data_IF_269784627710
#
_entry.id   IF_269784627710
#
_cell.length_a   1.000
_cell.length_b   1.000
_cell.length_c   1.000
_cell.angle_alpha   90.00
_cell.angle_beta   90.00
_cell.angle_gamma   90.00
#
_symmetry.space_group_name_H-M   'P 1'
#
loop_
_entity.id
_entity.type
_entity.pdbx_description
1 polymer ?
#
# COMPACT_ATOMS: atom_id res chain seq x y z
N UNK A 1 12.26 19.65 -7.66
CA UNK A 1 13.01 18.34 -7.28
C UNK A 1 12.88 17.35 -7.95
N UNK A 2 13.42 16.99 -9.14
CA UNK A 2 12.85 15.28 -9.82
C UNK A 2 13.04 14.38 -8.85
N UNK A 3 11.76 14.13 -8.28
CA UNK A 3 11.83 12.59 -7.55
C UNK A 3 12.65 11.61 -8.64
N UNK A 4 13.90 11.45 -8.12
CA UNK A 4 14.74 10.36 -8.76
C UNK A 4 13.55 9.06 -8.52
N UNK A 5 13.61 7.91 -9.49
CA UNK A 5 13.21 6.60 -9.72
C UNK A 5 13.69 6.22 -8.54
N UNK A 6 13.67 5.87 -7.09
CA UNK A 6 14.28 4.93 -6.42
C UNK A 6 13.60 3.90 -6.03
N UNK A 7 13.59 3.40 -6.92
CA UNK A 7 13.34 1.55 -6.34
C UNK A 7 13.95 1.20 -5.84
N UNK A 8 13.29 0.77 -4.46
CA UNK A 8 13.70 -0.42 -3.10
C UNK A 8 14.76 -1.35 -4.12
N UNK A 9 15.61 -1.40 -3.09
CA UNK A 9 16.49 -2.39 -3.63
C UNK A 9 16.47 -3.87 -3.76
N UNK A 10 14.82 -3.85 -2.84
CA UNK A 10 14.51 -5.48 -3.43
C UNK A 10 13.38 -5.76 -4.34
N UNK A 11 12.99 -5.13 -4.59
CA UNK A 11 12.39 -4.19 -6.31
C UNK A 11 13.46 -4.81 -7.21
N UNK A 12 14.31 -4.05 -7.04
CA UNK A 12 15.34 -4.14 -7.87
C UNK A 12 16.27 -6.00 -7.95
N UNK A 13 16.33 -6.32 -6.99
CA UNK A 13 16.72 -8.04 -6.81
C UNK A 13 15.71 -8.37 -6.99
N UNK A 14 14.71 -8.50 -7.17
CA UNK A 14 13.15 -9.14 -7.47
C UNK A 14 13.43 -9.20 -9.08
N UNK A 15 13.22 -7.80 -9.56
CA UNK A 15 13.42 -7.26 -11.08
C UNK A 15 14.70 -8.12 -11.86
N UNK A 16 16.19 -8.12 -11.31
CA UNK A 16 17.25 -8.46 -11.66
C UNK A 16 16.73 -9.88 -11.74
N UNK A 17 16.14 -10.76 -11.12
CA UNK A 17 15.83 -12.31 -11.06
C UNK A 17 15.31 -12.73 -12.17
N UNK A 18 14.24 -11.49 -12.54
CA UNK A 18 13.56 -12.06 -13.37
C UNK A 18 13.94 -11.83 -15.17
N UNK A 19 15.32 -11.63 -14.94
CA UNK A 19 15.59 -11.17 -15.98
C UNK A 19 16.17 -12.79 -16.69
N UNK A 20 16.24 -13.86 -16.09
CA UNK A 20 16.49 -15.03 -15.92
C UNK A 20 15.53 -15.74 -16.94
N UNK A 21 14.26 -15.17 -16.64
CA UNK A 21 13.20 -15.68 -17.37
C UNK A 21 13.53 -15.87 -19.05
N UNK A 22 12.51 -16.92 -19.91
CA UNK A 22 12.76 -16.92 -21.15
C UNK A 22 11.32 -15.88 -21.60
N UNK A 23 11.43 -15.43 -22.36
CA UNK A 23 10.70 -13.79 -22.94
C UNK A 23 8.84 -14.08 -23.09
N UNK A 24 8.68 -15.41 -23.34
CA UNK A 24 7.47 -15.93 -23.27
C UNK A 24 6.95 -16.10 -21.50
N UNK A 25 7.91 -16.25 -20.71
CA UNK A 25 7.73 -16.37 -19.29
C UNK A 25 7.30 -15.24 -18.94
N UNK A 26 8.43 -14.62 -19.19
CA UNK A 26 8.61 -13.18 -18.63
C UNK A 26 7.26 -11.98 -18.88
N UNK A 27 6.49 -12.02 -20.27
CA UNK A 27 5.26 -11.91 -21.12
C UNK A 27 4.45 -12.36 -19.72
N UNK A 28 4.41 -13.73 -19.52
CA UNK A 28 3.18 -13.98 -18.49
C UNK A 28 3.10 -13.66 -17.25
N UNK A 29 4.32 -12.87 -16.39
CA UNK A 29 4.77 -12.60 -15.40
C UNK A 29 3.76 -10.80 -15.43
N UNK A 30 4.36 -10.38 -16.64
CA UNK A 30 4.05 -8.71 -16.52
C UNK A 30 2.57 -8.66 -17.13
N UNK A 31 1.83 -9.61 -17.65
CA UNK A 31 0.43 -9.85 -17.71
C UNK A 31 0.10 -10.40 -16.28
N UNK A 32 0.33 -10.79 -15.15
CA UNK A 32 -0.28 -10.89 -14.13
C UNK A 32 0.21 -10.33 -13.56
N UNK A 33 1.33 -9.23 -13.49
CA UNK A 33 1.15 -7.89 -12.58
C UNK A 33 0.36 -7.12 -12.90
N UNK A 34 -0.23 -6.43 -14.47
CA UNK A 34 -1.29 -5.57 -15.15
C UNK A 34 -2.40 -6.06 -14.26
N UNK A 35 -2.84 -7.61 -14.31
CA UNK A 35 -4.05 -8.01 -13.52
C UNK A 35 -4.58 -7.40 -12.15
N UNK A 36 -3.65 -7.13 -11.30
CA UNK A 36 -3.51 -6.43 -10.41
C UNK A 36 -4.43 -5.28 -9.86
N UNK A 37 -3.93 -4.07 -11.12
CA UNK A 37 -4.71 -3.38 -11.38
C UNK A 37 -6.36 -3.35 -11.89
N UNK A 38 -6.69 -4.34 -12.07
CA UNK A 38 -7.80 -4.91 -12.35
C UNK A 38 -9.04 -5.37 -11.47
N UNK A 39 -10.22 -4.97 -11.39
CA UNK A 39 -11.11 -5.74 -10.63
C UNK A 39 -11.01 -7.10 -10.36
N UNK A 40 -10.14 -8.24 -10.89
CA UNK A 40 -10.10 -9.52 -11.15
C UNK A 40 -8.95 -9.59 -9.78
N UNK A 41 -9.56 -10.74 -9.00
CA UNK A 41 -9.02 -11.42 -8.19
C UNK A 41 -7.98 -12.00 -8.41
N UNK A 42 -6.26 -12.04 -8.38
CA UNK A 42 -5.34 -13.13 -9.51
C UNK A 42 -5.85 -14.44 -8.30
N UNK A 43 -6.09 -15.35 -8.90
CA UNK A 43 -6.29 -16.98 -8.46
C UNK A 43 -4.70 -17.42 -8.19
N UNK A 44 -4.66 -18.38 -6.74
CA UNK A 44 -3.57 -18.67 -6.77
C UNK A 44 -2.94 -19.79 -7.68
N UNK A 45 -4.43 -20.31 -8.19
CA UNK A 45 -3.77 -21.47 -9.50
C UNK A 45 -3.13 -21.11 -10.72
N UNK A 46 -3.85 -19.67 -10.75
CA UNK A 46 -2.69 -18.92 -11.85
C UNK A 46 -1.39 -18.71 -11.49
N UNK A 47 -0.78 -18.43 -10.25
CA UNK A 47 0.56 -17.95 -10.31
C UNK A 47 1.18 -19.68 -10.02
N UNK A 48 0.53 -20.37 -9.70
CA UNK A 48 1.60 -21.75 -9.74
C UNK A 48 1.37 -22.34 -10.98
N UNK A 49 0.73 -22.21 -11.97
CA UNK A 49 0.39 -23.03 -13.47
C UNK A 49 2.07 -22.18 -13.48
N UNK A 50 1.73 -20.47 -13.82
CA UNK A 50 3.02 -19.78 -14.62
C UNK A 50 4.33 -20.16 -13.73
N UNK A 51 4.45 -20.74 -12.56
CA UNK A 51 6.11 -21.18 -11.54
C UNK A 51 5.95 -22.37 -12.12
N UNK A 52 4.92 -23.40 -12.29
CA UNK A 52 5.72 -24.74 -12.91
C UNK A 52 5.87 -24.32 -14.59
N UNK A 53 5.41 -23.38 -15.52
CA UNK A 53 6.00 -23.33 -16.87
C UNK A 53 7.21 -22.51 -16.59
N UNK A 54 7.89 -21.56 -15.77
CA UNK A 54 9.00 -21.31 -15.39
C UNK A 54 10.31 -21.66 -14.89
N UNK A 55 9.91 -22.91 -14.28
CA UNK A 55 10.60 -23.57 -13.31
C UNK A 55 10.97 -23.32 -12.24
N UNK A 56 9.94 -22.29 -11.77
CA UNK A 56 10.38 -21.33 -10.54
C UNK A 56 9.64 -21.64 -9.42
N UNK A 57 9.92 -21.19 -8.17
CA UNK A 57 8.35 -21.55 -6.88
C UNK A 57 7.61 -20.45 -7.14
N UNK A 58 6.65 -21.02 -6.18
CA UNK A 58 5.28 -20.00 -6.67
C UNK A 58 5.66 -18.52 -6.02
N UNK A 59 6.14 -18.60 -5.16
CA UNK A 59 6.59 -17.23 -4.01
C UNK A 59 7.48 -16.13 -4.51
N UNK A 60 8.71 -17.17 -5.95
CA UNK A 60 9.54 -16.23 -6.36
C UNK A 60 8.76 -15.72 -7.52
N UNK A 61 7.45 -16.21 -8.52
CA UNK A 61 6.57 -15.71 -9.17
C UNK A 61 5.94 -14.70 -8.48
N UNK A 62 5.83 -14.51 -7.45
CA UNK A 62 4.90 -13.48 -6.79
C UNK A 62 5.67 -12.57 -6.71
N UNK A 63 6.36 -12.85 -5.89
CA UNK A 63 7.83 -11.71 -5.48
C UNK A 63 8.08 -10.92 -6.74
N UNK A 64 8.46 -11.87 -7.71
CA UNK A 64 8.51 -10.82 -9.25
C UNK A 64 7.23 -10.34 -9.74
N UNK A 65 6.13 -10.90 -9.85
CA UNK A 65 4.65 -9.90 -10.35
C UNK A 65 4.45 -8.66 -9.21
N UNK A 66 4.53 -9.05 -8.05
CA UNK A 66 4.41 -7.65 -7.22
C UNK A 66 5.71 -6.65 -7.52
N UNK A 67 6.88 -6.86 -7.59
CA UNK A 67 8.23 -6.21 -8.14
C UNK A 67 7.88 -5.40 -9.49
N UNK A 68 7.26 -6.14 -10.53
CA UNK A 68 7.05 -5.73 -11.53
C UNK A 68 5.38 -4.41 -11.38
N UNK A 69 4.67 -4.81 -10.69
CA UNK A 69 3.49 -4.25 -10.47
C UNK A 69 4.10 -2.46 -9.54
N UNK A 70 4.70 -2.79 -8.64
CA UNK A 70 5.09 -1.40 -8.06
C UNK A 70 6.07 -0.78 -9.15
N UNK A 71 7.00 -1.13 -9.98
CA UNK A 71 7.72 -0.27 -11.22
C UNK A 71 6.04 0.38 -12.08
N UNK A 72 5.72 -0.42 -12.58
CA UNK A 72 4.16 -0.13 -13.11
C UNK A 72 3.92 0.73 -12.33
N UNK A 73 3.36 0.80 -11.45
CA UNK A 73 2.74 1.73 -10.71
C UNK A 73 3.19 3.27 -10.42
N UNK A 74 4.85 2.59 -10.10
CA UNK A 74 5.37 4.44 -9.63
C UNK A 74 6.00 4.67 -11.05
N UNK A 75 5.82 4.28 -12.32
CA UNK A 75 5.88 5.00 -13.53
C UNK A 75 4.65 6.06 -13.75
N UNK A 76 3.35 5.67 -13.42
CA UNK A 76 2.20 5.73 -13.49
C UNK A 76 1.83 6.67 -12.81
N UNK A 77 2.24 6.67 -11.72
CA UNK A 77 2.30 8.05 -10.22
C UNK A 77 3.22 8.98 -10.70
N UNK A 78 4.37 8.60 -11.42
CA UNK A 78 5.21 9.84 -11.93
C UNK A 78 4.95 10.35 -13.13
N UNK A 79 3.82 9.62 -13.60
CA UNK A 79 3.11 10.13 -14.93
C UNK A 79 4.19 10.19 -16.23
N UNK A 80 5.27 9.13 -16.21
CA UNK A 80 6.29 8.99 -17.03
C UNK A 80 5.97 8.67 -18.10
N UNK A 81 6.40 9.46 -19.48
CA UNK A 81 6.40 9.30 -21.01
C UNK A 81 7.33 7.60 -21.39
N UNK A 82 6.34 6.78 -22.10
CA UNK A 82 7.44 5.82 -22.16
C UNK A 82 8.56 5.91 -22.51
N UNK A 83 9.33 6.79 -23.49
CA UNK A 83 10.67 7.03 -23.36
C UNK A 83 10.98 7.09 -22.18
N UNK A 84 10.74 7.84 -21.15
CA UNK A 84 11.49 8.14 -19.82
C UNK A 84 11.17 6.71 -19.18
N UNK A 85 10.10 6.00 -19.37
CA UNK A 85 9.77 4.57 -18.59
C UNK A 85 11.04 3.60 -19.01
N UNK A 86 11.19 4.01 -20.34
CA UNK A 86 12.10 3.07 -20.60
C UNK A 86 13.90 3.19 -20.83
N UNK A 87 13.63 4.54 -19.96
CA UNK A 87 14.90 4.98 -19.73
C UNK A 87 15.72 4.14 -18.09
N UNK A 88 14.81 4.67 -17.59
CA UNK A 88 14.43 3.84 -16.11
C UNK A 88 14.83 2.18 -16.10
N UNK A 89 14.16 1.52 -17.04
CA UNK A 89 14.07 0.12 -17.40
C UNK A 89 15.37 -0.48 -17.26
N UNK A 90 16.07 0.62 -18.65
CA UNK A 90 17.08 0.22 -19.00
C UNK A 90 18.49 0.29 -17.50
N UNK A 91 18.50 1.26 -17.08
CA UNK A 91 18.64 1.21 -15.51
C UNK A 91 18.69 0.01 -14.43
N UNK A 92 17.97 -0.52 -14.67
CA UNK A 92 18.07 -1.78 -13.76
C UNK A 92 18.57 -3.20 -14.58
N UNK A 93 19.55 -2.86 -15.82
CA UNK A 93 20.01 -4.21 -16.01
C UNK A 93 19.41 -5.19 -16.76
N UNK A 94 18.02 -4.57 -17.01
CA UNK A 94 16.50 -5.80 -17.67
C UNK A 94 17.66 -6.20 -19.40
N UNK A 95 17.47 -7.45 -19.80
CA UNK A 95 17.46 -7.63 -20.96
C UNK A 95 16.78 -7.06 -21.86
N UNK A 96 16.65 -6.62 -23.16
CA UNK A 96 16.15 -5.47 -24.30
C UNK A 96 15.02 -6.29 -24.55
N UNK A 97 14.42 -7.15 -24.69
CA UNK A 97 13.67 -7.77 -25.10
C UNK A 97 12.79 -7.51 -23.86
N UNK A 98 13.00 -7.75 -22.66
CA UNK A 98 12.59 -7.46 -21.45
C UNK A 98 11.87 -5.99 -21.23
N UNK A 99 12.70 -5.25 -21.32
CA UNK A 99 12.54 -3.62 -21.29
C UNK A 99 11.42 -3.36 -22.32
N UNK A 100 11.72 -4.15 -23.73
CA UNK A 100 10.76 -3.69 -24.81
C UNK A 100 9.09 -4.37 -23.98
N UNK A 101 9.20 -5.20 -23.87
CA UNK A 101 7.52 -5.95 -23.53
C UNK A 101 7.01 -5.24 -22.47
N UNK A 102 7.72 -5.07 -21.15
CA UNK A 102 7.22 -3.82 -20.12
C UNK A 102 6.89 -2.75 -20.66
N UNK A 103 7.64 -2.01 -21.66
CA UNK A 103 7.56 -0.77 -22.27
C UNK A 103 6.48 -0.82 -23.05
N UNK A 104 5.89 -1.61 -23.44
CA UNK A 104 4.58 -1.56 -24.40
C UNK A 104 3.59 -1.97 -23.61
N UNK A 105 3.66 -2.91 -22.46
CA UNK A 105 2.63 -3.20 -21.89
C UNK A 105 2.17 -2.21 -20.96
N UNK A 106 3.50 -0.53 -20.61
CA UNK A 106 3.13 0.04 -19.38
C UNK A 106 2.24 1.36 -20.24
N UNK A 107 2.94 1.26 -21.96
CA UNK A 107 2.07 2.26 -22.76
C UNK A 107 0.29 1.84 -23.03
N UNK A 108 0.15 0.42 -23.07
CA UNK A 108 -0.95 -0.17 -23.54
C UNK A 108 -2.19 0.34 -21.73
N UNK A 109 -1.51 0.45 -21.15
CA UNK A 109 -2.03 0.53 -19.51
C UNK A 109 -1.66 1.13 -18.60
N UNK A 110 -1.24 2.24 -19.11
CA UNK A 110 -0.73 3.42 -18.19
C UNK A 110 -2.03 4.60 -17.86
N UNK A 111 -3.48 4.38 -18.50
CA UNK A 111 -4.10 5.18 -17.88
C UNK A 111 -5.10 4.90 -16.80
N UNK A 112 -5.15 3.09 -17.16
CA UNK A 112 -5.27 2.14 -16.09
C UNK A 112 -5.10 2.09 -14.96
N UNK A 113 -3.84 1.77 -14.98
CA UNK A 113 -2.95 1.65 -13.59
C UNK A 113 -2.89 2.89 -13.05
N UNK A 114 -2.71 4.00 -13.64
CA UNK A 114 -2.66 5.17 -13.28
C UNK A 114 -4.22 5.70 -12.47
N UNK A 115 -5.66 5.23 -13.32
CA UNK A 115 -6.74 5.49 -12.26
C UNK A 115 -6.65 4.40 -11.12
N UNK A 116 -6.85 3.36 -11.41
CA UNK A 116 -6.45 2.67 -10.16
C UNK A 116 -5.29 3.12 -8.64
N UNK A 117 -4.16 3.39 -9.60
CA UNK A 117 -3.22 4.37 -8.58
C UNK A 117 -4.10 5.47 -7.70
N UNK A 118 -4.70 6.50 -8.34
CA UNK A 118 -5.40 7.38 -8.20
C UNK A 118 -6.72 6.85 -7.34
N UNK A 119 -7.36 5.84 -7.55
CA UNK A 119 -8.42 4.99 -6.46
C UNK A 119 -7.92 5.08 -5.22
N UNK A 120 -6.94 4.52 -5.36
CA UNK A 120 -6.27 3.75 -3.78
C UNK A 120 -5.40 5.33 -3.01
N UNK A 121 -5.12 6.40 -4.21
CA UNK A 121 -4.53 7.83 -3.18
C UNK A 121 -5.78 8.68 -3.12
N UNK A 122 -6.49 8.30 -3.86
CA UNK A 122 -7.94 9.72 -2.95
C UNK A 122 -8.71 8.99 -2.38
N UNK A 123 -8.59 7.78 -1.43
CA UNK A 123 -8.27 7.24 -0.18
C UNK A 123 -7.22 7.72 0.70
N UNK A 124 -7.07 8.74 0.55
CA UNK A 124 -6.31 9.68 1.26
C UNK A 124 -6.83 9.35 2.92
N UNK A 125 -5.93 8.01 3.22
CA UNK A 125 -6.39 8.02 4.63
C UNK A 125 -5.90 9.06 5.52
N UNK A 126 -6.82 9.25 6.77
CA UNK A 126 -6.85 10.72 7.59
C UNK A 126 -4.90 9.96 8.54
N UNK A 127 -3.97 10.74 8.14
CA UNK A 127 -3.19 10.42 9.48
C UNK A 127 -3.10 10.98 10.88
N UNK A 128 -2.39 10.19 11.46
CA UNK A 128 -3.08 10.72 13.49
C UNK A 128 -2.33 11.99 12.89
N UNK A 129 -2.62 12.71 13.74
CA UNK A 129 -1.87 14.31 13.98
C UNK A 129 -1.53 14.33 15.26
N UNK A 130 -2.99 14.27 16.52
CA UNK A 130 -2.79 14.24 17.96
C UNK A 130 -3.87 13.82 18.64
N UNK A 131 -3.44 13.55 19.86
CA UNK A 131 -4.76 12.67 20.45
C UNK A 131 -4.71 13.40 22.04
N UNK A 132 -5.79 14.58 22.35
CA UNK A 132 -5.58 14.86 23.46
C UNK A 132 -6.92 14.12 24.38
N UNK A 133 -6.77 14.40 25.58
CA UNK A 133 -7.88 13.84 26.69
C UNK A 133 -7.56 14.09 28.04
N UNK A 134 -8.80 13.98 28.66
CA UNK A 134 -9.34 14.47 29.82
C UNK A 134 -10.43 13.52 30.76
N UNK A 135 -9.89 13.51 31.64
CA UNK A 135 -10.59 12.42 32.26
C UNK A 135 -11.52 13.32 33.47
N UNK A 136 -12.44 13.02 33.77
CA UNK A 136 -13.62 13.84 34.54
C UNK A 136 -13.92 12.91 35.57
N UNK A 137 -14.29 13.26 36.78
CA UNK A 137 -14.64 12.01 37.55
C UNK A 137 -15.68 13.12 38.88
N UNK A 138 -16.89 12.49 38.40
CA UNK A 138 -17.57 13.00 39.42
C UNK A 138 -17.83 12.34 40.77
N UNK A 139 -17.13 13.16 41.66
CA UNK A 139 -17.56 12.36 43.18
C UNK A 139 -18.88 12.19 43.81
N UNK A 140 -19.83 12.37 43.47
CA UNK A 140 -21.30 12.80 44.15
C UNK A 140 -22.32 13.30 43.53
N UNK A 141 -23.42 12.69 43.49
CA UNK A 141 -24.92 13.98 43.34
C UNK A 141 -25.19 13.92 44.76
N UNK A 142 -26.25 14.72 44.91
CA UNK A 142 -27.11 14.94 45.96
C UNK A 142 -27.87 13.32 46.53
N UNK A 143 -28.14 12.42 45.68
CA UNK A 143 -28.93 11.42 45.48
C UNK A 143 -27.23 10.10 45.30
N UNK A 144 -26.66 10.07 44.95
CA UNK A 144 -25.70 9.36 44.95
C UNK A 144 -24.36 9.68 45.79
N UNK A 145 -24.01 9.28 46.79
CA UNK A 145 -22.88 9.41 47.54
C UNK A 145 -21.71 8.31 47.62
N UNK A 146 -21.00 8.17 47.27
CA UNK A 146 -19.25 7.45 46.94
C UNK A 146 -19.15 6.42 46.03
N UNK A 147 -20.05 6.93 45.04
CA UNK A 147 -20.00 6.08 43.51
C UNK A 147 -19.35 7.19 42.89
N UNK A 148 -18.05 6.85 42.25
CA UNK A 148 -17.36 8.23 41.32
C UNK A 148 -17.30 7.42 40.44
N UNK A 149 -17.98 8.23 39.36
CA UNK A 149 -17.93 7.52 37.96
C UNK A 149 -16.98 8.28 37.11
N UNK A 150 -15.86 7.94 36.87
CA UNK A 150 -14.78 8.36 35.55
C UNK A 150 -15.47 8.62 33.92
N UNK A 151 -15.20 9.33 33.56
CA UNK A 151 -15.39 9.77 32.19
C UNK A 151 -14.15 10.01 31.44
N UNK A 152 -13.93 9.45 30.53
CA UNK A 152 -12.65 9.78 29.29
C UNK A 152 -13.15 10.35 28.58
N UNK A 153 -12.94 12.09 28.34
CA UNK A 153 -12.83 12.38 27.06
C UNK A 153 -11.90 12.80 26.22
N UNK A 154 -11.96 12.30 24.76
CA UNK A 154 -10.69 11.95 24.31
C UNK A 154 -10.95 12.83 22.80
N UNK A 155 -10.17 13.82 21.96
CA UNK A 155 -9.62 14.78 20.67
C UNK A 155 -8.63 13.72 20.03
N UNK A 156 -9.50 13.23 19.03
CA UNK A 156 -8.31 12.83 17.90
C UNK A 156 -8.42 13.92 16.96
N UNK A 157 -7.00 14.57 17.03
CA UNK A 157 -7.21 14.58 15.04
C UNK A 157 -6.37 14.35 13.90
N UNK A 158 -6.74 14.12 13.13
CA UNK A 158 -6.30 13.45 11.99
C UNK A 158 -5.91 14.49 10.61
N UNK A 159 -5.42 14.54 10.06
CA UNK A 159 -4.67 15.35 8.84
C UNK A 159 -4.87 14.13 7.58
N UNK A 160 -5.70 14.95 6.91
CA UNK A 160 -5.60 14.16 5.36
C UNK A 160 -5.47 15.73 4.10
N UNK A 161 -4.31 14.67 3.37
CA UNK A 161 -3.36 15.92 2.08
C UNK A 161 -4.32 15.35 1.38
N UNK A 162 -5.19 16.63 0.92
CA UNK A 162 -5.72 16.60 -0.82
C UNK A 162 -4.84 16.55 -1.90
N UNK A 163 -5.21 16.26 -2.74
CA UNK A 163 -4.15 15.83 -3.93
C UNK A 163 -3.79 17.66 -4.54
N UNK A 164 -5.12 18.19 -4.21
CA UNK A 164 -4.99 19.33 -5.27
C UNK A 164 -4.62 20.78 -4.16
N UNK A 165 -4.38 20.45 -2.76
CA UNK A 165 -4.00 21.81 -1.99
C UNK A 165 -2.53 21.41 -1.17
N UNK A 166 -1.81 22.41 -1.30
CA UNK A 166 -0.68 22.31 -0.29
C UNK A 166 -0.83 22.72 1.73
N UNK A 167 -2.03 22.86 1.77
CA UNK A 167 -2.45 22.76 2.97
C UNK A 167 -2.98 21.38 3.58
N UNK A 168 -2.50 20.90 4.67
CA UNK A 168 -2.98 19.53 5.19
C UNK A 168 -4.61 19.97 5.46
N UNK A 169 -5.58 19.34 5.62
CA UNK A 169 -7.02 19.04 5.69
C UNK A 169 -7.11 18.99 7.66
N UNK A 170 -7.51 19.67 8.65
CA UNK A 170 -7.27 18.77 10.01
C UNK A 170 -8.86 18.15 9.96
N UNK A 171 -9.49 17.17 10.69
CA UNK A 171 -10.76 16.98 11.66
C UNK A 171 -10.27 16.01 12.80
N UNK A 172 -11.16 17.30 13.44
CA UNK A 172 -11.05 16.58 14.78
C UNK A 172 -12.14 15.91 15.70
N UNK A 173 -12.17 14.69 15.71
CA UNK A 173 -13.35 13.88 15.86
C UNK A 173 -13.01 14.11 18.10
N UNK A 174 -13.98 13.77 18.53
CA UNK A 174 -14.19 13.68 20.24
C UNK A 174 -15.29 12.81 20.08
N UNK A 175 -14.86 11.93 21.64
CA UNK A 175 -15.03 10.63 21.72
C UNK A 175 -15.49 11.08 23.66
N UNK A 176 -16.46 10.40 23.78
CA UNK A 176 -16.55 10.32 25.43
C UNK A 176 -16.63 8.48 25.54
N UNK A 177 -15.93 8.05 26.75
CA UNK A 177 -15.97 6.52 27.13
C UNK A 177 -15.75 6.79 28.44
N UNK A 178 -16.13 5.54 28.93
CA UNK A 178 -16.30 4.89 30.50
C UNK A 178 -14.93 3.83 30.22
N UNK A 179 -14.63 3.60 31.46
CA UNK A 179 -13.49 2.43 31.51
C UNK A 179 -13.53 1.48 31.04
N UNK A 180 -14.77 0.76 30.91
CA UNK A 180 -15.36 -0.55 30.16
C UNK A 180 -14.67 -0.12 28.58
N UNK A 181 -15.49 1.28 28.59
CA UNK A 181 -15.32 1.75 26.10
C UNK A 181 -13.71 1.27 26.25
N UNK A 182 -13.23 2.40 27.06
CA UNK A 182 -11.92 2.57 27.05
C UNK A 182 -11.18 1.01 26.85
N UNK A 183 -11.28 0.12 27.43
CA UNK A 183 -10.84 -0.95 27.87
C UNK A 183 -11.00 -1.69 26.47
N UNK A 184 -12.02 -1.45 25.97
CA UNK A 184 -12.05 -2.25 24.47
C UNK A 184 -11.57 -1.80 23.79
N UNK A 185 -11.81 -0.15 23.87
CA UNK A 185 -10.78 0.26 22.54
C UNK A 185 -9.38 0.03 22.78
N UNK A 186 -8.82 0.10 23.67
CA UNK A 186 -7.19 -0.42 23.90
C UNK A 186 -7.43 -2.09 23.16
N UNK A 187 -7.94 -2.87 23.94
CA UNK A 187 -8.34 -4.24 23.57
C UNK A 187 -7.84 -4.06 21.52
N UNK A 188 -8.88 -3.60 21.16
CA UNK A 188 -9.65 -3.00 19.53
C UNK A 188 -7.66 -2.56 18.71
N UNK A 189 -7.66 -1.45 19.85
CA UNK A 189 -6.00 -0.95 18.85
C UNK A 189 -4.71 -1.94 19.10
N UNK A 190 -4.55 -2.71 20.39
CA UNK A 190 -3.37 -3.78 20.13
C UNK A 190 -4.10 -5.28 19.11
N UNK A 191 -5.25 -5.69 18.64
CA UNK A 191 -5.43 -6.77 17.70
C UNK A 191 -4.67 -5.81 16.24
N UNK A 192 -5.48 -5.08 16.20
CA UNK A 192 -5.23 -3.81 15.11
C UNK A 192 -3.56 -3.83 14.96
N UNK A 193 -2.87 -3.72 15.78
CA UNK A 193 -1.21 -3.52 15.67
C UNK A 193 -1.09 -4.91 15.14
N UNK A 194 -1.59 -5.93 16.05
CA UNK A 194 -0.85 -7.19 15.94
C UNK A 194 -0.78 -7.61 15.03
N UNK A 195 -2.17 -7.27 13.41
CA UNK A 195 -2.18 -7.83 12.69
C UNK A 195 -1.66 -6.83 11.61
N UNK A 196 -1.47 -5.60 11.70
CA UNK A 196 -0.79 -4.84 11.05
C UNK A 196 1.15 -5.44 11.22
N UNK A 197 1.95 -5.73 12.16
CA UNK A 197 2.65 -6.86 12.25
C UNK A 197 2.79 -8.19 11.68
N UNK A 198 1.71 -8.39 11.18
CA UNK A 198 1.37 -9.96 10.44
C UNK A 198 2.42 -9.64 9.31
N UNK A 199 3.19 -11.41 9.08
CA UNK A 199 3.67 -11.32 7.65
C UNK A 199 3.10 -10.62 6.61
N UNK A 200 1.62 -11.05 6.22
CA UNK A 200 1.34 -10.56 5.18
C UNK A 200 0.77 -9.55 4.85
N UNK A 201 0.32 -8.17 5.95
CA UNK A 201 0.59 -7.08 6.01
C UNK A 201 2.05 -6.45 5.92
N UNK A 202 3.05 -6.67 6.63
CA UNK A 202 4.10 -6.56 6.30
C UNK A 202 4.83 -6.79 5.13
N UNK A 203 4.72 -7.83 4.30
CA UNK A 203 4.43 -7.80 2.80
C UNK A 203 4.12 -6.95 2.13
N UNK A 204 3.27 -6.60 2.08
CA UNK A 204 2.29 -5.68 1.81
C UNK A 204 2.94 -3.96 1.85
N UNK A 205 2.97 -3.74 2.77
CA UNK A 205 3.37 -2.41 3.12
C UNK A 205 4.98 -2.29 2.50
N UNK A 206 5.40 -3.01 2.16
CA UNK A 206 7.27 -2.70 1.44
C UNK A 206 6.56 -2.52 -0.06
N UNK A 207 5.42 -2.55 -0.55
CA UNK A 207 4.92 -2.58 -2.05
C UNK A 207 4.24 -1.19 -2.17
N UNK A 208 3.68 -0.53 -0.75
CA UNK A 208 2.86 0.49 -0.94
C UNK A 208 3.79 1.82 -0.50
N UNK A 209 4.66 1.69 0.06
CA UNK A 209 5.59 3.11 0.09
C UNK A 209 6.48 3.68 -1.20
#
# INVERSE_FOLDING_TARGET
MSRSFAADERVLEAVAQSSALSDENFAAVCKLAVRLFGSEKQSKRRLTRTASASGWEAEQVEQAVLAIAKILMDGAKDELSERAFRLVLKGMTLPEQHVEVLAQIYEAHAKDIRECVSRETRTSVPHYRNLEWRIDLELGTRFHRNKPKPIVTLRLDTATQPSSSSVPQVQSTCVRVDYDGLKLMQRQLETALKEADSVHCSRIQRYMH
#
